data_IF_324332889659
#
_entry.id   IF_324332889659
#
_cell.length_a   1.000
_cell.length_b   1.000
_cell.length_c   1.000
_cell.angle_alpha   90.00
_cell.angle_beta   90.00
_cell.angle_gamma   90.00
#
_symmetry.space_group_name_H-M   'P 1'
#
loop_
_entity.id
_entity.type
_entity.pdbx_description
1 polymer ?
#
# COMPACT_ATOMS: atom_id res chain seq x y z
N UNK A 1 -59.04 -37.26 35.58
CA UNK A 1 -58.47 -36.70 36.70
C UNK A 1 -57.46 -36.20 36.32
N UNK A 2 -57.04 -34.95 36.45
CA UNK A 2 -55.65 -33.72 36.55
C UNK A 2 -54.78 -33.72 35.17
N UNK A 3 -54.94 -32.81 34.69
CA UNK A 3 -54.57 -31.55 34.96
C UNK A 3 -53.07 -31.06 34.57
N UNK A 4 -52.82 -30.09 33.48
CA UNK A 4 -51.46 -29.37 33.27
C UNK A 4 -50.41 -29.69 33.22
N UNK A 5 -49.58 -28.90 32.33
CA UNK A 5 -49.69 -27.86 31.30
C UNK A 5 -48.22 -27.57 30.39
N UNK A 6 -48.77 -27.95 28.95
CA UNK A 6 -47.63 -27.45 28.12
C UNK A 6 -47.43 -26.04 27.75
N UNK A 7 -46.51 -25.12 27.72
CA UNK A 7 -46.43 -23.57 27.89
C UNK A 7 -45.25 -23.58 26.11
N UNK A 8 -46.19 -22.72 25.66
CA UNK A 8 -45.45 -21.88 24.62
C UNK A 8 -46.15 -20.54 24.41
N UNK A 9 -45.59 -19.42 24.07
CA UNK A 9 -44.44 -18.03 24.30
C UNK A 9 -45.50 -16.64 24.11
N UNK A 10 -44.95 -16.20 24.33
CA UNK A 10 -46.13 -14.47 24.55
C UNK A 10 -44.45 -13.16 23.95
N UNK A 11 -44.98 -12.86 23.14
CA UNK A 11 -44.27 -11.10 23.02
C UNK A 11 -44.87 -10.18 23.26
N UNK A 12 -44.18 -9.37 23.86
CA UNK A 12 -45.24 -7.71 23.46
C UNK A 12 -43.82 -6.93 23.74
N UNK A 13 -43.38 -5.65 23.22
CA UNK A 13 -44.14 -4.36 22.33
C UNK A 13 -44.16 -3.54 23.68
N UNK A 14 -43.57 -2.25 22.91
CA UNK A 14 -44.32 -1.07 23.15
C UNK A 14 -43.72 0.14 23.81
N UNK A 15 -42.93 1.30 23.34
CA UNK A 15 -42.95 2.31 22.74
C UNK A 15 -41.51 3.84 23.26
N UNK A 16 -41.24 4.24 22.84
CA UNK A 16 -40.60 5.62 22.75
C UNK A 16 -41.66 6.96 23.61
N UNK A 17 -41.09 8.04 24.08
CA UNK A 17 -41.17 8.68 24.94
C UNK A 17 -40.39 9.74 25.06
N UNK A 18 -40.67 11.00 24.19
CA UNK A 18 -40.03 12.13 23.92
C UNK A 18 -40.82 13.02 25.23
N UNK A 19 -39.97 14.27 26.35
CA UNK A 19 -40.66 15.29 26.29
C UNK A 19 -40.19 16.01 26.40
N UNK A 20 -41.13 17.80 25.63
CA UNK A 20 -41.05 18.36 25.09
C UNK A 20 -41.71 19.49 25.85
N UNK A 21 -41.48 20.44 26.66
CA UNK A 21 -41.71 21.78 27.38
C UNK A 21 -41.20 22.74 26.88
N UNK A 22 -42.01 23.60 26.47
CA UNK A 22 -41.49 24.44 26.51
C UNK A 22 -42.10 25.84 27.81
N UNK A 23 -41.53 26.99 28.00
CA UNK A 23 -41.63 28.08 28.31
C UNK A 23 -40.42 29.18 28.51
N UNK A 24 -40.35 29.92 27.94
CA UNK A 24 -39.56 31.54 28.31
C UNK A 24 -40.47 31.85 29.58
N UNK A 25 -39.23 32.88 30.48
CA UNK A 25 -39.44 34.36 30.00
C UNK A 25 -37.67 34.57 30.61
N UNK A 26 -37.15 35.84 29.58
CA UNK A 26 -37.13 36.98 30.01
C UNK A 26 -35.86 36.93 31.08
N UNK A 27 -34.91 37.75 30.18
CA UNK A 27 -33.85 38.74 30.99
C UNK A 27 -32.80 38.32 32.39
N UNK A 28 -32.12 38.30 31.93
CA UNK A 28 -30.48 38.27 32.67
C UNK A 28 -29.15 38.42 31.88
N UNK A 29 -28.67 39.81 31.92
CA UNK A 29 -27.19 40.16 31.58
C UNK A 29 -26.16 39.50 31.27
N UNK A 30 -25.39 39.31 30.42
CA UNK A 30 -23.90 38.37 29.67
C UNK A 30 -23.11 39.11 30.65
N UNK A 31 -22.43 38.35 32.14
CA UNK A 31 -20.93 38.36 32.53
C UNK A 31 -21.16 37.02 33.15
N UNK A 32 -19.77 36.78 33.31
CA UNK A 32 -19.38 35.47 34.04
C UNK A 32 -20.01 33.89 33.39
N UNK A 33 -19.31 33.61 32.62
CA UNK A 33 -18.63 32.13 31.64
C UNK A 33 -17.16 32.45 32.23
N UNK A 34 -16.64 32.04 33.19
CA UNK A 34 -15.01 31.58 33.40
C UNK A 34 -14.99 30.46 32.59
N UNK A 35 -13.95 31.04 31.59
CA UNK A 35 -13.19 30.05 30.54
C UNK A 35 -12.59 28.94 31.17
N UNK A 36 -13.56 27.87 30.79
CA UNK A 36 -12.89 26.37 30.56
C UNK A 36 -12.09 26.67 29.48
N UNK A 37 -10.96 25.64 29.48
CA UNK A 37 -9.78 25.76 28.04
C UNK A 37 -10.56 24.56 27.35
N UNK A 38 -11.27 24.69 26.35
CA UNK A 38 -11.37 23.51 25.15
C UNK A 38 -10.10 23.14 25.16
N UNK A 39 -9.90 21.93 25.67
CA UNK A 39 -8.89 20.67 24.95
C UNK A 39 -9.03 20.80 23.40
N UNK A 40 -7.79 21.04 23.00
CA UNK A 40 -7.58 20.98 21.75
C UNK A 40 -7.66 19.88 21.19
N UNK A 41 -8.41 19.23 20.92
CA UNK A 41 -8.59 18.00 20.44
C UNK A 41 -7.50 17.88 18.89
N UNK A 42 -6.16 17.75 19.41
CA UNK A 42 -5.17 17.51 18.23
C UNK A 42 -5.30 16.40 17.66
N UNK A 43 -5.53 17.03 16.23
CA UNK A 43 -6.02 15.95 15.12
C UNK A 43 -4.93 15.05 15.04
N UNK A 44 -4.99 13.83 14.70
CA UNK A 44 -4.29 12.69 14.41
C UNK A 44 -3.69 13.26 13.23
N UNK A 45 -1.72 13.39 13.37
CA UNK A 45 -1.07 14.10 12.62
C UNK A 45 -1.39 13.02 11.13
N UNK A 46 -1.78 13.69 9.71
CA UNK A 46 -1.86 13.02 8.85
C UNK A 46 -0.59 12.40 8.01
N UNK A 47 -0.27 10.75 8.38
CA UNK A 47 0.70 10.17 7.54
C UNK A 47 0.15 10.12 6.16
N UNK A 48 0.80 10.07 5.22
CA UNK A 48 1.14 10.28 4.01
C UNK A 48 1.68 8.26 3.83
N UNK A 49 0.52 7.48 3.59
CA UNK A 49 1.33 6.30 3.03
C UNK A 49 1.05 6.23 1.35
N UNK A 50 2.24 5.84 0.86
CA UNK A 50 2.85 5.66 -0.65
C UNK A 50 2.58 3.87 -0.69
N UNK A 51 1.67 3.48 -1.68
CA UNK A 51 1.80 2.08 -2.45
C UNK A 51 2.63 2.22 -3.36
N UNK A 52 3.73 1.23 -3.02
CA UNK A 52 5.08 1.75 -4.46
C UNK A 52 4.83 0.36 -5.35
N UNK A 53 3.97 -1.05 -5.03
CA UNK A 53 4.36 -1.91 -5.42
C UNK A 53 3.15 -2.93 -4.65
N UNK A 54 2.49 -3.37 -5.67
CA UNK A 54 1.19 -4.56 -5.54
C UNK A 54 1.41 -5.67 -5.99
N UNK A 55 1.67 -6.72 -5.50
CA UNK A 55 1.67 -8.42 -6.23
C UNK A 55 0.78 -9.23 -6.34
N UNK A 56 0.25 -9.58 -6.85
CA UNK A 56 -0.81 -10.67 -7.13
C UNK A 56 -0.44 -11.17 -7.79
N UNK A 57 -1.22 -12.65 -8.11
CA UNK A 57 -1.41 -14.00 -8.34
C UNK A 57 -2.62 -14.46 -8.28
N UNK A 58 -2.85 -15.16 -9.64
CA UNK A 58 -3.88 -16.06 -10.16
C UNK A 58 -4.06 -17.33 -11.12
N UNK A 59 -4.53 -17.76 -11.34
CA UNK A 59 -4.41 -19.10 -11.82
C UNK A 59 -5.11 -19.16 -13.09
N UNK A 60 -5.27 -19.63 -14.33
CA UNK A 60 -5.29 -19.90 -15.46
C UNK A 60 -6.18 -21.15 -15.89
N UNK A 61 -5.95 -22.38 -14.81
CA UNK A 61 -6.47 -23.55 -14.87
C UNK A 61 -5.96 -24.23 -15.99
N UNK A 62 -5.02 -23.88 -16.97
CA UNK A 62 -4.55 -24.88 -18.04
C UNK A 62 -3.40 -24.88 -17.85
N UNK A 63 -2.98 -26.20 -18.87
CA UNK A 63 -1.39 -26.22 -18.79
C UNK A 63 -0.96 -25.25 -19.88
N UNK A 64 0.52 -24.47 -19.61
CA UNK A 64 0.50 -23.44 -20.68
C UNK A 64 1.95 -23.99 -20.97
N UNK A 65 2.36 -24.15 -22.76
CA UNK A 65 3.69 -24.47 -23.40
C UNK A 65 4.48 -22.98 -23.47
N UNK A 66 5.14 -22.74 -22.57
CA UNK A 66 6.04 -21.65 -22.23
C UNK A 66 6.77 -20.96 -23.90
N UNK A 67 6.91 -22.49 -24.32
CA UNK A 67 8.15 -22.48 -25.15
C UNK A 67 7.56 -21.63 -26.38
N UNK A 68 6.23 -22.23 -26.58
CA UNK A 68 5.04 -21.68 -27.66
C UNK A 68 4.71 -20.17 -27.45
N UNK A 69 4.69 -19.67 -25.98
CA UNK A 69 4.29 -18.46 -25.64
C UNK A 69 5.22 -17.83 -26.30
N UNK A 70 6.82 -17.88 -25.70
CA UNK A 70 7.88 -17.24 -26.13
C UNK A 70 8.06 -17.04 -27.58
N UNK A 71 7.63 -17.92 -28.59
CA UNK A 71 7.76 -18.02 -30.21
C UNK A 71 6.35 -17.24 -30.53
N UNK A 72 5.44 -17.20 -30.07
CA UNK A 72 4.25 -16.33 -30.35
C UNK A 72 3.94 -15.09 -30.25
N UNK A 73 4.56 -14.55 -28.88
CA UNK A 73 4.19 -13.15 -28.30
C UNK A 73 5.59 -12.79 -28.36
N UNK A 74 5.64 -10.70 -28.18
CA UNK A 74 6.74 -10.35 -28.21
C UNK A 74 6.48 -9.69 -26.90
N UNK A 75 7.48 -9.22 -26.26
CA UNK A 75 8.01 -8.58 -25.16
C UNK A 75 7.96 -10.22 -23.71
N UNK A 76 8.03 -10.86 -24.46
CA UNK A 76 8.19 -11.96 -23.40
C UNK A 76 10.31 -12.50 -23.73
N UNK A 77 10.26 -13.09 -22.09
CA UNK A 77 11.67 -13.64 -21.73
C UNK A 77 11.42 -14.64 -21.23
N UNK A 78 11.86 -15.95 -21.78
CA UNK A 78 11.54 -16.96 -21.59
C UNK A 78 12.79 -18.06 -21.11
N UNK A 79 12.94 -18.32 -19.77
CA UNK A 79 13.74 -18.70 -19.00
C UNK A 79 13.67 -20.32 -18.46
N UNK A 80 14.38 -20.94 -19.31
CA UNK A 80 13.94 -22.62 -19.31
C UNK A 80 14.68 -23.33 -17.92
N UNK A 81 15.60 -22.79 -17.55
CA UNK A 81 16.44 -23.39 -16.50
C UNK A 81 15.34 -22.84 -15.01
N UNK A 82 14.35 -22.23 -15.11
CA UNK A 82 13.36 -21.57 -14.02
C UNK A 82 11.78 -21.78 -14.30
N UNK A 83 12.08 -22.74 -15.84
CA UNK A 83 10.47 -23.31 -15.83
C UNK A 83 9.28 -22.06 -15.76
N UNK A 84 9.73 -20.77 -16.26
CA UNK A 84 8.73 -20.13 -15.93
C UNK A 84 8.89 -18.69 -17.21
N UNK A 85 8.04 -17.99 -17.87
CA UNK A 85 7.47 -16.82 -19.03
C UNK A 85 7.51 -15.47 -18.26
N UNK A 86 8.75 -14.67 -18.40
CA UNK A 86 8.47 -13.39 -18.02
C UNK A 86 7.77 -12.36 -19.32
N UNK A 87 6.08 -12.08 -19.17
CA UNK A 87 5.75 -11.30 -19.74
C UNK A 87 5.95 -9.65 -19.78
N UNK A 88 5.68 -8.82 -20.43
CA UNK A 88 5.78 -7.34 -20.02
C UNK A 88 4.43 -6.76 -20.79
N UNK A 89 3.74 -6.05 -19.96
CA UNK A 89 2.92 -4.92 -20.79
C UNK A 89 3.10 -3.88 -20.52
N UNK A 90 2.88 -2.74 -21.13
CA UNK A 90 2.76 -1.15 -20.88
C UNK A 90 2.30 -0.55 -20.43
N UNK A 91 0.65 -0.79 -20.34
CA UNK A 91 -0.43 -0.39 -20.08
C UNK A 91 -1.66 -1.30 -19.44
N UNK A 92 -1.08 -1.52 -17.83
CA UNK A 92 -0.36 -0.86 -16.80
C UNK A 92 0.87 -1.42 -16.91
N UNK A 93 1.93 -0.57 -16.56
CA UNK A 93 3.30 -1.30 -16.73
C UNK A 93 3.62 -2.00 -15.61
N UNK A 94 3.52 -3.21 -15.98
CA UNK A 94 3.19 -4.00 -15.01
C UNK A 94 3.97 -5.82 -16.13
N UNK A 95 4.58 -6.86 -15.03
CA UNK A 95 5.34 -8.11 -15.08
C UNK A 95 4.77 -9.17 -15.04
N UNK A 96 3.99 -9.84 -16.09
CA UNK A 96 3.59 -10.87 -15.32
C UNK A 96 4.74 -12.03 -15.65
N UNK A 97 5.07 -12.90 -14.45
CA UNK A 97 5.22 -14.60 -14.39
C UNK A 97 4.70 -15.23 -14.79
N UNK A 98 4.55 -15.89 -15.62
CA UNK A 98 3.58 -17.62 -15.88
C UNK A 98 5.10 -18.67 -15.99
N UNK A 99 3.94 -19.64 -15.41
CA UNK A 99 4.59 -21.22 -15.10
C UNK A 99 3.90 -21.82 -15.82
N UNK A 100 4.30 -23.13 -16.31
CA UNK A 100 4.00 -24.31 -16.86
C UNK A 100 2.43 -24.74 -16.34
N UNK A 101 2.61 -24.98 -14.78
CA UNK A 101 0.92 -25.02 -14.34
C UNK A 101 0.02 -24.30 -14.58
N UNK A 102 -0.26 -23.21 -15.08
CA UNK A 102 -1.06 -22.14 -15.55
C UNK A 102 -1.48 -21.34 -14.37
N UNK A 103 -0.33 -21.28 -13.13
CA UNK A 103 -0.41 -20.28 -11.83
C UNK A 103 0.06 -19.05 -12.95
N UNK A 104 -0.13 -17.84 -12.48
CA UNK A 104 0.71 -16.37 -13.09
C UNK A 104 0.75 -15.85 -11.87
N UNK A 105 1.68 -15.12 -11.66
CA UNK A 105 2.11 -13.87 -10.52
C UNK A 105 2.52 -12.51 -11.43
N UNK A 106 1.78 -11.85 -11.19
CA UNK A 106 1.60 -10.52 -11.54
C UNK A 106 2.20 -9.73 -10.61
N UNK A 107 3.33 -8.48 -11.17
CA UNK A 107 4.29 -7.69 -10.04
C UNK A 107 4.35 -5.97 -10.66
N UNK A 108 4.20 -5.03 -9.86
CA UNK A 108 4.72 -3.95 -10.67
C UNK A 108 3.58 -2.82 -11.09
N UNK A 109 2.48 -3.49 -9.99
CA UNK A 109 0.96 -2.14 -10.13
C UNK A 109 1.09 -1.32 -9.27
N UNK A 110 0.63 -0.13 -8.58
CA UNK A 110 0.87 0.46 -8.18
C UNK A 110 -0.68 0.65 -6.85
N UNK A 111 -1.39 0.38 -7.58
CA UNK A 111 -2.85 -0.27 -6.91
C UNK A 111 -3.22 -1.44 -6.67
N UNK A 112 -4.42 -1.81 -5.64
CA UNK A 112 -5.42 -3.07 -6.17
C UNK A 112 -6.07 -3.25 -7.52
N UNK A 113 -6.48 -1.85 -7.89
CA UNK A 113 -7.43 -1.93 -9.21
C UNK A 113 -6.61 -2.30 -9.74
N UNK A 114 -5.32 -1.73 -10.44
CA UNK A 114 -4.28 -1.71 -11.42
C UNK A 114 -3.73 -2.60 -11.25
N UNK A 115 -3.49 -3.74 -10.58
CA UNK A 115 -3.39 -5.00 -10.20
C UNK A 115 -4.01 -6.11 -10.77
N UNK A 116 -5.72 -5.84 -10.80
CA UNK A 116 -6.68 -7.04 -11.25
C UNK A 116 -6.75 -6.73 -12.51
N UNK A 117 -6.91 -5.06 -12.98
CA UNK A 117 -6.72 -5.35 -14.85
C UNK A 117 -5.54 -5.59 -15.35
N UNK A 118 -4.81 -5.63 -14.84
CA UNK A 118 -3.25 -6.14 -15.07
C UNK A 118 -3.77 -7.30 -15.63
N UNK A 119 -3.96 -8.29 -14.47
CA UNK A 119 -4.08 -9.34 -14.48
C UNK A 119 -5.18 -10.60 -15.64
N UNK A 120 -6.43 -9.21 -15.46
CA UNK A 120 -7.20 -9.84 -16.60
C UNK A 120 -6.59 -9.22 -17.97
N UNK A 121 -5.87 -8.40 -18.53
CA UNK A 121 -4.91 -8.24 -19.60
C UNK A 121 -4.03 -9.26 -20.14
N UNK A 122 -3.28 -9.88 -19.30
CA UNK A 122 -2.36 -11.10 -19.26
C UNK A 122 -3.14 -12.43 -19.35
N UNK A 123 -4.58 -12.58 -18.89
CA UNK A 123 -5.54 -13.60 -19.24
C UNK A 123 -5.83 -13.33 -20.58
N UNK A 124 -6.26 -12.55 -20.75
CA UNK A 124 -6.81 -11.72 -22.17
C UNK A 124 -5.72 -12.22 -23.13
N UNK A 125 -4.39 -11.68 -22.99
CA UNK A 125 -3.29 -11.88 -24.16
C UNK A 125 -2.78 -13.60 -24.33
N UNK A 126 -3.74 -14.21 -22.76
CA UNK A 126 -3.28 -15.97 -23.33
C UNK A 126 -4.51 -16.51 -23.98
N UNK A 127 -5.19 -15.90 -24.15
CA UNK A 127 -7.07 -16.52 -24.94
C UNK A 127 -6.54 -16.33 -26.14
N UNK A 128 -5.89 -14.93 -26.39
CA UNK A 128 -5.38 -14.62 -27.82
C UNK A 128 -4.14 -15.90 -28.67
N UNK A 129 -3.33 -16.21 -27.60
CA UNK A 129 -2.93 -17.04 -28.28
C UNK A 129 -3.31 -18.74 -28.43
N UNK A 130 -4.55 -18.50 -28.40
CA UNK A 130 -5.47 -19.64 -28.41
C UNK A 130 -5.46 -21.21 -27.13
N UNK A 131 -5.37 -20.38 -26.28
CA UNK A 131 -5.06 -21.16 -24.70
C UNK A 131 -6.48 -20.99 -24.42
N UNK A 132 -7.21 -21.73 -23.74
CA UNK A 132 -8.53 -22.02 -22.92
C UNK A 132 -8.53 -21.55 -21.31
N UNK A 133 -8.13 -20.64 -21.21
CA UNK A 133 -7.86 -19.70 -19.93
C UNK A 133 -9.12 -18.90 -19.17
N UNK A 134 -9.02 -19.92 -18.48
CA UNK A 134 -10.25 -19.02 -16.99
C UNK A 134 -9.47 -18.53 -15.86
N UNK A 135 -10.31 -17.13 -15.93
CA UNK A 135 -9.76 -16.04 -14.54
C UNK A 135 -9.94 -16.46 -13.32
N UNK A 136 -9.23 -17.52 -12.72
CA UNK A 136 -9.37 -18.07 -11.26
C UNK A 136 -8.92 -17.87 -9.79
N UNK A 137 -9.03 -17.68 -9.01
CA UNK A 137 -8.03 -17.83 -7.63
C UNK A 137 -7.36 -16.10 -7.44
N UNK A 138 -8.22 -15.22 -7.83
CA UNK A 138 -7.43 -13.74 -8.19
C UNK A 138 -7.20 -13.17 -6.52
N UNK A 139 -5.79 -13.36 -6.12
CA UNK A 139 -5.97 -12.92 -4.86
C UNK A 139 -4.31 -11.94 -4.76
N UNK A 140 -4.52 -11.03 -4.30
CA UNK A 140 -3.26 -9.86 -3.65
C UNK A 140 -2.20 -10.58 -3.18
N UNK A 141 -0.75 -11.28 -3.15
CA UNK A 141 0.39 -11.87 -2.34
C UNK A 141 0.61 -10.96 -1.08
N UNK A 142 1.18 -10.01 -1.79
CA UNK A 142 1.71 -8.82 -1.35
C UNK A 142 1.47 -7.30 -2.04
N UNK A 143 1.68 -6.65 -0.84
CA UNK A 143 1.43 -5.13 -1.39
C UNK A 143 2.85 -4.18 -0.04
N UNK A 144 4.06 -3.45 -0.75
CA UNK A 144 4.70 -2.80 -0.59
C UNK A 144 3.75 -1.49 -0.51
N UNK A 145 3.99 -1.11 0.39
CA UNK A 145 3.88 0.70 1.28
C UNK A 145 4.80 1.13 1.97
N UNK A 146 5.41 2.56 1.69
CA UNK A 146 6.41 3.63 2.06
C UNK A 146 5.65 4.56 2.68
N UNK A 147 5.83 5.09 4.20
CA UNK A 147 5.55 5.95 4.58
C UNK A 147 6.81 6.95 5.33
N UNK A 148 6.39 8.09 5.35
CA UNK A 148 7.66 8.78 6.02
C UNK A 148 6.83 9.44 7.21
N UNK A 149 7.68 9.35 8.44
CA UNK A 149 7.59 10.48 9.10
C UNK A 149 7.97 11.78 9.34
N UNK A 150 7.41 12.73 10.24
CA UNK A 150 7.91 13.91 9.84
C UNK A 150 9.30 13.77 10.88
N UNK A 151 9.53 13.00 12.01
CA UNK A 151 10.71 13.27 12.83
C UNK A 151 11.75 11.78 12.50
N UNK A 152 13.11 12.00 13.05
CA UNK A 152 13.99 10.49 12.67
C UNK A 152 13.64 9.80 14.18
N UNK A 153 14.05 8.92 14.01
CA UNK A 153 13.66 7.51 14.99
C UNK A 153 15.05 6.96 15.44
N UNK A 154 15.26 6.77 16.77
CA UNK A 154 16.23 6.25 17.65
C UNK A 154 16.27 4.65 17.23
N UNK A 155 16.54 4.41 16.32
CA UNK A 155 16.01 2.63 15.98
C UNK A 155 17.12 1.74 16.95
N UNK A 156 17.99 1.74 17.43
CA UNK A 156 18.85 0.90 18.41
C UNK A 156 17.84 1.15 19.96
N UNK A 157 17.84 2.45 20.03
CA UNK A 157 16.42 2.07 21.72
C UNK A 157 15.36 1.44 21.19
N UNK A 158 14.69 1.72 20.16
CA UNK A 158 13.72 0.92 19.89
C UNK A 158 13.78 -0.40 19.78
N UNK A 159 14.98 -0.80 19.34
CA UNK A 159 14.77 -2.37 19.65
C UNK A 159 15.37 -2.90 20.40
N UNK A 160 16.01 -2.28 21.29
CA UNK A 160 16.26 -2.86 22.55
C UNK A 160 15.01 -2.89 23.45
N UNK A 161 14.21 -1.85 23.21
CA UNK A 161 12.49 -1.99 23.82
C UNK A 161 11.82 -3.32 23.45
N UNK A 162 11.63 -3.57 22.42
CA UNK A 162 11.29 -4.63 21.43
C UNK A 162 11.71 -6.14 20.69
N UNK A 163 12.47 -6.39 21.57
CA UNK A 163 13.69 -7.40 21.36
C UNK A 163 13.07 -8.55 20.79
N UNK A 164 11.91 -9.65 20.95
CA UNK A 164 10.88 -9.82 21.01
C UNK A 164 10.37 -9.79 19.28
N UNK A 165 9.95 -8.74 18.80
CA UNK A 165 9.50 -8.33 17.87
C UNK A 165 10.06 -7.44 16.62
N UNK A 166 11.20 -6.95 17.26
CA UNK A 166 12.14 -6.10 16.34
C UNK A 166 13.65 -7.05 15.99
N UNK A 167 14.12 -7.25 15.28
CA UNK A 167 15.81 -7.69 15.03
C UNK A 167 16.60 -5.93 14.17
N UNK A 168 17.69 -5.90 14.81
CA UNK A 168 18.55 -4.63 14.49
C UNK A 168 20.08 -5.34 13.98
N UNK A 169 20.25 -5.41 13.14
CA UNK A 169 21.40 -5.89 12.70
C UNK A 169 22.18 -5.27 11.23
N UNK A 170 23.07 -4.15 12.21
CA UNK A 170 23.36 -2.60 11.58
C UNK A 170 24.54 -3.33 10.38
N UNK A 171 25.32 -4.53 10.85
CA UNK A 171 26.45 -5.05 9.71
C UNK A 171 26.05 -5.44 8.30
N UNK A 172 24.55 -6.11 8.78
CA UNK A 172 23.60 -6.73 7.31
C UNK A 172 22.83 -5.63 6.57
N UNK A 173 22.00 -5.15 7.41
CA UNK A 173 20.69 -3.99 7.23
C UNK A 173 21.12 -2.43 8.27
N UNK A 174 21.19 -1.15 7.57
CA UNK A 174 20.57 -0.33 7.80
C UNK A 174 19.33 -0.16 8.77
N UNK A 175 18.41 -0.60 8.65
CA UNK A 175 17.12 -0.55 9.47
C UNK A 175 16.66 -1.50 9.76
N UNK A 176 15.60 -1.20 11.49
CA UNK A 176 15.36 -2.03 12.12
C UNK A 176 13.99 -3.18 11.04
N UNK A 177 14.32 -4.24 11.29
CA UNK A 177 12.95 -5.32 10.52
C UNK A 177 12.03 -5.24 11.53
N UNK A 178 11.08 -4.85 12.09
CA UNK A 178 9.73 -5.44 13.06
C UNK A 178 8.62 -6.02 12.65
N UNK A 179 8.57 -7.20 13.32
CA UNK A 179 7.34 -8.45 12.56
C UNK A 179 6.17 -8.23 13.24
N UNK A 180 5.00 -7.67 12.77
CA UNK A 180 3.85 -7.35 13.37
C UNK A 180 2.94 -9.44 13.22
N UNK A 181 2.32 -9.63 13.79
CA UNK A 181 1.79 -10.66 14.21
C UNK A 181 0.18 -10.52 13.34
N UNK A 182 -0.37 -9.95 14.55
CA UNK A 182 -1.77 -8.84 14.00
C UNK A 182 -1.96 -7.67 14.09
N UNK A 183 -2.05 -6.86 13.04
CA UNK A 183 -1.95 -7.64 11.73
C UNK A 183 -1.01 -7.41 11.07
N UNK A 184 -0.95 -9.18 10.28
CA UNK A 184 0.17 -9.50 9.71
C UNK A 184 0.89 -8.81 8.38
N UNK A 185 1.91 -8.29 9.28
CA UNK A 185 3.43 -7.29 8.21
C UNK A 185 4.40 -7.10 9.03
N UNK A 186 5.04 -6.47 8.11
CA UNK A 186 6.41 -6.74 7.88
C UNK A 186 7.05 -5.08 7.76
N UNK A 187 7.32 -4.62 9.03
CA UNK A 187 7.74 -3.13 8.90
C UNK A 187 9.40 -3.15 8.77
N UNK A 188 10.00 -1.96 8.09
CA UNK A 188 11.26 -2.25 8.15
C UNK A 188 11.54 -0.37 8.29
N UNK A 189 11.87 -0.09 9.36
CA UNK A 189 12.13 1.31 10.14
C UNK A 189 13.59 2.14 9.88
N UNK A 190 13.61 2.71 9.29
CA UNK A 190 14.93 3.26 9.13
C UNK A 190 15.31 4.42 10.32
N UNK A 191 16.68 5.01 10.59
CA UNK A 191 17.15 5.95 11.69
C UNK A 191 16.28 7.40 10.99
N UNK A 192 16.31 7.64 9.55
CA UNK A 192 15.76 8.49 9.01
C UNK A 192 14.36 8.32 8.92
N UNK A 193 13.76 7.96 9.77
CA UNK A 193 12.16 8.00 9.95
C UNK A 193 11.36 7.58 9.02
N UNK A 194 11.93 6.94 7.63
CA UNK A 194 11.34 6.32 6.75
C UNK A 194 11.14 5.02 7.18
N UNK A 195 9.73 4.25 6.75
CA UNK A 195 9.11 3.04 6.84
C UNK A 195 8.65 2.68 5.65
N UNK A 196 9.27 1.10 5.43
CA UNK A 196 8.93 0.61 4.51
C UNK A 196 7.98 -0.52 5.21
N UNK A 197 6.75 -0.62 4.43
CA UNK A 197 5.77 -1.92 5.34
C UNK A 197 5.23 -2.84 4.08
N UNK A 198 5.69 -4.42 4.58
CA UNK A 198 5.43 -5.38 3.61
C UNK A 198 3.80 -5.91 4.43
N UNK A 199 2.50 -5.94 3.46
CA UNK A 199 1.80 -6.46 3.96
C UNK A 199 0.81 -7.62 2.75
N UNK A 200 0.25 -8.35 3.22
CA UNK A 200 -0.99 -9.09 2.35
C UNK A 200 -2.07 -8.22 1.57
N UNK A 201 -2.82 -6.93 2.18
CA UNK A 201 -3.37 -6.36 1.85
C UNK A 201 -3.07 -4.51 2.24
N UNK A 202 -3.45 -4.01 1.44
CA UNK A 202 -3.06 -2.20 1.50
C UNK A 202 -4.11 -1.96 3.32
N UNK A 203 -5.56 -2.49 3.91
CA UNK A 203 -5.98 -2.52 5.08
C UNK A 203 -4.47 -3.00 5.70
N UNK A 204 -4.18 -3.96 5.72
CA UNK A 204 -3.28 -4.30 6.71
C UNK A 204 -1.80 -3.39 6.98
N UNK A 205 -1.59 -2.91 5.58
CA UNK A 205 -0.06 -1.93 5.39
C UNK A 205 -0.89 -0.46 6.54
N UNK A 206 -2.13 -0.01 6.17
CA UNK A 206 -2.89 1.07 7.31
C UNK A 206 -2.97 0.46 8.56
N UNK A 207 -3.76 -0.31 8.88
CA UNK A 207 -3.13 -0.72 10.52
C UNK A 207 -2.43 -1.11 10.59
N UNK A 208 -0.71 -1.52 10.45
CA UNK A 208 0.22 -1.46 10.71
C UNK A 208 1.24 -0.26 11.13
N UNK A 209 0.50 0.48 10.13
CA UNK A 209 0.69 2.22 10.41
C UNK A 209 0.54 2.71 11.58
N UNK A 210 -1.08 2.45 12.12
CA UNK A 210 -1.77 2.76 12.89
C UNK A 210 -0.89 2.30 14.06
N UNK A 211 -1.02 1.10 14.44
CA UNK A 211 0.18 0.51 15.38
C UNK A 211 1.85 0.43 15.71
N UNK A 212 2.39 0.91 14.35
CA UNK A 212 3.42 1.20 15.10
C UNK A 212 3.53 2.88 15.18
N UNK A 213 2.92 3.48 14.76
CA UNK A 213 2.88 5.32 14.74
C UNK A 213 3.22 6.15 16.40
N UNK A 214 2.61 5.19 17.46
CA UNK A 214 2.63 5.48 19.15
C UNK A 214 4.04 4.90 19.25
N UNK A 215 4.53 4.01 19.08
CA UNK A 215 5.85 3.17 19.51
C UNK A 215 7.07 3.76 18.93
N UNK A 216 6.78 4.42 17.56
CA UNK A 216 8.32 5.16 17.06
C UNK A 216 8.22 6.88 17.74
N UNK A 217 6.84 7.32 18.10
CA UNK A 217 6.68 8.63 18.64
C UNK A 217 7.59 8.57 19.98
N UNK A 218 7.67 7.58 20.81
CA UNK A 218 8.33 7.17 22.15
C UNK A 218 9.95 7.59 21.56
N UNK A 219 10.37 7.44 20.68
CA UNK A 219 11.84 7.12 20.11
C UNK A 219 12.69 8.51 19.32
N UNK A 220 11.76 9.56 19.43
CA UNK A 220 11.88 10.64 18.34
C UNK A 220 13.04 10.95 18.82
N UNK A 221 14.11 11.41 17.58
CA UNK A 221 15.68 11.97 17.87
C UNK A 221 15.45 13.37 17.47
N UNK A 222 14.11 13.76 17.25
CA UNK A 222 14.68 15.34 16.54
C UNK A 222 13.58 15.62 15.16
N UNK A 223 13.11 16.57 14.68
CA UNK A 223 12.46 16.72 13.78
C UNK A 223 13.58 16.88 12.67
N UNK A 224 12.65 16.97 11.08
CA UNK A 224 12.98 16.83 10.27
C UNK A 224 13.80 17.80 9.71
N UNK A 225 12.39 18.56 9.94
CA UNK A 225 12.80 20.34 9.38
C UNK A 225 13.76 21.11 9.50
N UNK A 226 14.04 20.83 11.50
CA UNK A 226 15.59 21.92 11.93
C UNK A 226 16.98 20.82 11.04
N UNK A 227 16.75 20.18 10.93
CA UNK A 227 17.93 19.44 9.94
C UNK A 227 18.14 20.13 8.68
N UNK A 228 16.84 19.91 7.92
CA UNK A 228 16.81 20.75 6.83
C UNK A 228 17.35 21.90 6.65
N UNK A 229 17.02 22.69 7.89
CA UNK A 229 17.50 24.14 7.87
C UNK A 229 19.16 24.32 8.76
N UNK A 230 19.67 23.34 9.26
CA UNK A 230 20.68 23.37 9.72
C UNK A 230 21.67 23.21 8.05
N UNK A 231 21.57 21.85 7.63
CA UNK A 231 21.81 21.69 6.35
C UNK A 231 21.93 22.36 5.19
N UNK A 232 20.69 23.27 5.33
CA UNK A 232 20.53 24.24 4.23
C UNK A 232 21.76 25.12 4.85
N UNK A 233 21.97 25.71 6.31
CA UNK A 233 22.89 26.84 6.63
C UNK A 233 24.26 26.56 6.40
N UNK A 234 24.57 25.41 6.75
CA UNK A 234 25.91 24.35 6.08
C UNK A 234 26.19 24.47 4.53
N UNK A 235 25.04 24.45 3.83
CA UNK A 235 25.30 24.02 2.42
C UNK A 235 25.33 25.73 2.21
N UNK A 236 24.64 26.80 3.00
CA UNK A 236 25.30 28.11 2.55
C UNK A 236 26.26 28.37 3.27
N UNK A 237 26.58 28.16 3.97
CA UNK A 237 27.96 28.55 4.66
C UNK A 237 28.94 27.99 3.76
N UNK A 238 29.44 26.71 3.34
CA UNK A 238 30.28 25.67 2.65
C UNK A 238 30.04 26.80 1.46
N UNK A 239 28.85 27.03 0.50
CA UNK A 239 28.89 27.71 -0.90
C UNK A 239 29.49 28.99 -0.21
N UNK A 240 29.70 29.89 0.89
CA UNK A 240 30.20 31.26 1.21
C UNK A 240 31.74 31.25 1.68
N UNK A 241 31.79 29.79 2.19
CA UNK A 241 33.78 29.88 1.88
C UNK A 241 34.34 29.28 0.61
N UNK A 242 33.41 28.71 -0.20
CA UNK A 242 33.59 27.88 -1.45
C UNK A 242 33.57 29.32 -2.74
N UNK A 243 34.80 30.42 -2.13
CA UNK A 243 34.42 31.34 -3.30
C UNK A 243 34.30 31.31 -4.63
N UNK A 244 33.41 31.87 -5.30
CA UNK A 244 33.36 31.78 -6.81
C UNK A 244 34.45 30.88 -7.94
N UNK A 245 34.10 29.97 -8.05
CA UNK A 245 35.29 28.87 -8.83
C UNK A 245 33.76 28.96 -10.41
N UNK A 246 34.20 29.54 -11.41
CA UNK A 246 32.63 29.55 -12.56
C UNK A 246 33.29 28.38 -12.98
N UNK A 247 32.17 27.75 -12.98
CA UNK A 247 31.95 26.40 -14.39
C UNK A 247 32.83 26.46 -15.89
N UNK A 248 33.74 26.25 -16.09
CA UNK A 248 33.96 26.34 -17.79
C UNK A 248 33.19 25.30 -18.47
N UNK A 249 32.12 25.91 -18.92
CA UNK A 249 31.29 25.51 -20.01
C UNK A 249 30.42 24.18 -20.30
N UNK A 250 29.63 24.39 -20.89
CA UNK A 250 28.55 23.04 -20.38
C UNK A 250 28.92 21.96 -22.02
N UNK A 251 29.17 20.49 -21.28
CA UNK A 251 29.31 19.81 -22.69
C UNK A 251 27.77 19.26 -23.29
N UNK A 252 27.16 20.20 -24.38
CA UNK A 252 26.64 19.41 -24.98
C UNK A 252 26.74 17.84 -25.91
N UNK A 253 25.81 17.33 -25.68
CA UNK A 253 25.77 16.34 -27.00
C UNK A 253 25.42 14.89 -25.97
N UNK A 254 23.67 14.68 -26.07
CA UNK A 254 23.28 14.04 -26.15
C UNK A 254 21.90 13.78 -26.90
N UNK A 255 21.15 12.70 -28.03
CA UNK A 255 20.70 12.43 -28.90
C UNK A 255 19.39 12.39 -28.85
N UNK A 256 18.79 13.03 -29.44
CA UNK A 256 17.20 12.46 -29.68
C UNK A 256 17.05 11.28 -29.86
N UNK A 257 15.79 10.55 -28.89
CA UNK A 257 15.15 9.72 -29.32
C UNK A 257 13.54 10.10 -29.59
N UNK A 258 13.59 10.08 -30.75
CA UNK A 258 12.04 10.45 -31.71
C UNK A 258 10.71 9.41 -31.19
N UNK A 259 9.72 9.91 -30.52
CA UNK A 259 8.72 9.85 -29.94
C UNK A 259 8.14 8.92 -31.09
N UNK A 260 8.36 7.43 -31.45
CA UNK A 260 7.29 6.57 -32.76
C UNK A 260 6.05 5.95 -31.83
N UNK A 261 4.92 7.39 -31.36
CA UNK A 261 3.44 6.66 -30.85
C UNK A 261 3.42 5.41 -32.42
N UNK A 262 3.24 4.77 -31.86
CA UNK A 262 2.87 3.12 -33.01
C UNK A 262 1.74 3.50 -31.46
N UNK A 263 0.16 3.70 -32.56
CA UNK A 263 -0.93 2.94 -31.59
C UNK A 263 -1.71 1.40 -31.93
N UNK A 264 -1.27 0.52 -30.85
CA UNK A 264 -1.83 -0.61 -30.69
C UNK A 264 -2.77 -0.57 -31.00
N UNK A 265 -3.86 -1.38 -32.07
CA UNK A 265 -5.19 -1.20 -32.31
C UNK A 265 -5.49 -2.31 -31.41
N UNK A 266 -6.64 -1.67 -31.05
CA UNK A 266 -8.00 -1.65 -30.45
C UNK A 266 -8.22 -3.13 -30.52
N UNK A 267 -8.44 -4.24 -29.22
CA UNK A 267 -8.79 -5.77 -29.26
C UNK A 267 -10.06 -5.16 -28.36
N UNK A 268 -11.21 -5.10 -28.80
CA UNK A 268 -12.33 -4.36 -28.37
C UNK A 268 -12.37 -4.98 -26.81
N UNK A 269 -12.74 -4.07 -25.77
CA UNK A 269 -13.32 -4.19 -24.58
C UNK A 269 -15.15 -4.40 -24.57
N UNK A 270 -15.03 -5.81 -24.65
CA UNK A 270 -16.73 -6.48 -24.45
C UNK A 270 -16.37 -6.09 -22.97
N UNK A 271 -17.33 -5.71 -21.93
CA UNK A 271 -17.50 -5.70 -20.60
C UNK A 271 -17.84 -7.38 -20.46
N UNK A 272 -17.26 -8.07 -19.63
CA UNK A 272 -17.23 -9.38 -18.97
C UNK A 272 -17.91 -9.41 -17.89
N UNK A 273 -19.44 -9.13 -17.38
CA UNK A 273 -19.89 -9.66 -16.62
C UNK A 273 -20.09 -11.00 -16.60
N UNK A 274 -19.69 -11.48 -15.32
CA UNK A 274 -20.21 -12.80 -14.62
C UNK A 274 -19.75 -12.62 -13.10
N UNK A 275 -20.12 -11.98 -12.71
CA UNK A 275 -20.41 -12.61 -11.43
C UNK A 275 -21.25 -13.83 -11.12
N UNK A 276 -20.62 -14.51 -10.57
CA UNK A 276 -20.82 -16.20 -9.65
C UNK A 276 -19.84 -16.77 -9.08
N UNK A 277 -20.35 -16.19 -7.89
CA UNK A 277 -20.48 -16.48 -6.86
C UNK A 277 -20.90 -18.01 -6.35
N UNK A 278 -20.46 -19.34 -6.22
CA UNK A 278 -21.20 -20.23 -6.05
C UNK A 278 -20.02 -20.83 -5.30
N UNK A 279 -20.58 -21.06 -3.89
CA UNK A 279 -20.34 -22.11 -2.64
C UNK A 279 -19.08 -23.19 -2.65
#
# INVERSE_FOLDING_TARGET
MTEVGELPPLESRVKEQVPTIAAEPEGVNPAEYNGIPTEEEEEPPTIDIIINNVVCSFNTRCHLNLRQIAMDSSHVEYRREQSMCNMKIRRPYTTATIWSSGKIVCTGATSEEESKIAARKFARKLQCLGYTVRFCNFRIVNVLGTCSMPFRIKIASFSQKHPKDASYEPELHPGVTYKLKDPRATLKIFSTGSITVTAPSVANVQAAIEHIFPLVSEFKAGDKETDKNIVAQEMKFIKKQRGSIQPSKPVTRFEEYQEVEMYDTDCSDEEFDSDESQD
#
